data_IF_425567358119
#
_entry.id   IF_425567358119
#
_cell.length_a   1.000
_cell.length_b   1.000
_cell.length_c   1.000
_cell.angle_alpha   90.00
_cell.angle_beta   90.00
_cell.angle_gamma   90.00
#
_symmetry.space_group_name_H-M   'P 1'
#
loop_
_entity.id
_entity.type
_entity.pdbx_description
1 polymer ?
#
# COMPACT_ATOMS: atom_id res chain seq x y z
N UNK A 1 -12.13 7.40 1.19
CA UNK A 1 -11.60 6.91 -0.10
C UNK A 1 -11.94 5.23 -0.47
N UNK A 2 -11.13 4.43 -0.56
CA UNK A 2 -11.45 3.10 -0.51
C UNK A 2 -10.92 2.20 0.97
N UNK A 3 -12.05 1.62 1.68
CA UNK A 3 -12.03 1.13 2.95
C UNK A 3 -11.85 -0.12 3.07
N UNK A 4 -12.30 -1.20 2.83
CA UNK A 4 -12.26 -2.74 2.48
C UNK A 4 -11.77 -3.31 3.31
N UNK A 5 -12.12 -2.61 4.41
CA UNK A 5 -12.13 -3.61 5.89
C UNK A 5 -13.33 -4.16 6.81
N UNK A 6 -14.46 -3.55 5.92
CA UNK A 6 -16.17 -4.33 6.25
C UNK A 6 -16.69 -2.86 5.96
N UNK A 7 -17.94 -3.29 6.43
CA UNK A 7 -20.01 -2.91 5.79
C UNK A 7 -20.69 -2.97 6.93
N UNK A 8 -19.91 -3.04 8.54
CA UNK A 8 -21.24 -3.47 9.36
C UNK A 8 -21.42 -2.01 9.81
N UNK A 9 -21.97 -1.12 11.01
CA UNK A 9 -21.64 0.17 11.26
C UNK A 9 -20.28 -0.30 12.29
N UNK A 10 -20.48 -1.69 12.72
CA UNK A 10 -19.08 -1.39 13.83
C UNK A 10 -17.75 -1.37 13.29
N UNK A 11 -17.49 -1.73 12.04
CA UNK A 11 -16.36 -2.16 10.92
C UNK A 11 -16.37 -0.66 9.85
N UNK A 12 -17.31 -0.18 9.60
CA UNK A 12 -17.23 0.92 8.90
C UNK A 12 -16.20 1.83 9.71
N UNK A 13 -15.69 3.37 8.80
CA UNK A 13 -14.52 4.05 9.14
C UNK A 13 -14.96 5.03 10.39
N UNK A 14 -16.63 4.99 10.87
CA UNK A 14 -17.12 5.82 12.22
C UNK A 14 -16.89 5.18 12.85
N UNK A 15 -17.25 3.50 12.93
CA UNK A 15 -16.89 2.58 13.69
C UNK A 15 -15.74 2.42 14.50
N UNK A 16 -14.76 2.92 13.05
CA UNK A 16 -13.28 2.26 13.47
C UNK A 16 -12.89 3.57 14.44
N UNK A 17 -13.07 4.96 14.74
CA UNK A 17 -12.51 5.93 15.34
C UNK A 17 -12.25 6.89 14.21
N UNK A 18 -12.77 7.23 13.11
CA UNK A 18 -12.55 8.49 12.11
C UNK A 18 -14.27 9.02 12.25
N UNK A 19 -13.69 10.65 12.78
CA UNK A 19 -15.10 11.44 13.13
C UNK A 19 -15.59 11.69 11.77
N UNK A 20 -14.94 11.39 10.57
CA UNK A 20 -16.06 11.84 9.10
C UNK A 20 -15.01 10.94 8.46
N UNK A 21 -15.76 10.37 7.63
CA UNK A 21 -15.57 9.35 6.07
C UNK A 21 -16.68 9.47 5.13
N UNK A 22 -15.58 10.07 3.29
CA UNK A 22 -15.86 9.48 2.52
C UNK A 22 -15.50 9.11 1.50
N UNK A 23 -16.05 7.82 1.13
CA UNK A 23 -15.69 7.33 -0.24
C UNK A 23 -16.65 5.78 -0.48
N UNK A 24 -15.48 4.74 -0.40
CA UNK A 24 -16.47 3.22 -0.86
C UNK A 24 -16.56 2.44 0.00
N UNK A 25 -17.12 1.43 0.28
CA UNK A 25 -16.58 0.02 1.79
C UNK A 25 -15.99 -0.69 0.54
N UNK A 26 -16.26 -1.08 -0.41
CA UNK A 26 -15.91 -2.32 -1.38
C UNK A 26 -14.63 -2.37 -1.89
N UNK A 27 -13.59 -2.93 -2.33
CA UNK A 27 -12.45 -3.13 -3.21
C UNK A 27 -11.96 -1.95 -3.75
N UNK A 28 -12.91 -1.76 -4.71
CA UNK A 28 -13.21 -0.74 -6.01
C UNK A 28 -14.75 -0.31 -6.22
N UNK A 29 -14.57 0.79 -7.25
CA UNK A 29 -15.93 1.05 -7.94
C UNK A 29 -15.13 1.83 -8.95
N UNK A 30 -16.14 1.89 -10.16
CA UNK A 30 -16.12 2.87 -11.20
C UNK A 30 -15.67 4.58 -10.94
N UNK A 31 -14.89 5.11 -11.41
CA UNK A 31 -14.76 6.67 -11.06
C UNK A 31 -15.98 7.40 -11.16
N UNK A 32 -16.76 7.21 -12.05
CA UNK A 32 -18.19 8.10 -12.27
C UNK A 32 -18.70 8.02 -12.24
N UNK A 33 -19.57 6.35 -12.47
CA UNK A 33 -21.14 5.83 -11.43
C UNK A 33 -20.55 5.51 -10.06
N UNK A 34 -19.75 5.26 -9.42
CA UNK A 34 -18.92 5.01 -8.28
C UNK A 34 -19.99 3.64 -7.91
N UNK A 35 -20.05 2.66 -8.84
CA UNK A 35 -20.86 1.39 -8.62
C UNK A 35 -19.68 0.66 -8.68
N UNK A 36 -19.63 -0.68 -8.40
CA UNK A 36 -18.98 -1.94 -8.43
C UNK A 36 -19.38 -2.65 -9.08
N UNK A 37 -18.77 -3.27 -10.39
CA UNK A 37 -19.30 -3.53 -11.36
C UNK A 37 -18.56 -5.13 -11.34
N UNK A 38 -17.87 -5.87 -10.79
CA UNK A 38 -16.85 -6.63 -11.44
C UNK A 38 -17.05 -7.62 -10.04
N UNK A 39 -17.81 -8.00 -9.54
CA UNK A 39 -18.78 -9.51 -9.30
C UNK A 39 -20.43 -9.02 -8.71
N UNK A 40 -20.93 -9.38 -9.48
CA UNK A 40 -22.51 -9.07 -9.58
C UNK A 40 -23.14 -9.48 -8.24
N UNK A 41 -24.53 -9.00 -7.71
CA UNK A 41 -24.98 -7.57 -8.56
C UNK A 41 -24.58 -6.37 -8.92
N UNK A 42 -24.43 -5.77 -9.59
CA UNK A 42 -24.07 -4.33 -9.59
C UNK A 42 -24.11 -3.71 -8.46
N UNK A 43 -23.43 -3.25 -7.84
CA UNK A 43 -23.95 -2.16 -6.70
C UNK A 43 -23.54 -0.60 -7.01
N UNK A 44 -23.99 -0.06 -6.70
CA UNK A 44 -23.69 1.71 -5.95
C UNK A 44 -23.03 1.31 -4.71
N UNK A 45 -21.70 1.65 -4.35
CA UNK A 45 -20.61 1.96 -3.50
C UNK A 45 -20.18 3.34 -2.89
N UNK A 46 -21.22 4.21 -2.70
CA UNK A 46 -20.63 5.42 -2.35
C UNK A 46 -21.22 6.13 -1.01
N UNK A 47 -20.28 6.13 -0.38
CA UNK A 47 -20.70 6.76 1.14
C UNK A 47 -20.02 8.10 1.81
N UNK A 48 -21.16 8.98 2.64
CA UNK A 48 -20.26 10.12 3.62
C UNK A 48 -20.84 9.66 5.08
N UNK A 49 -19.90 9.28 6.19
CA UNK A 49 -20.83 8.51 7.33
C UNK A 49 -21.93 7.67 7.63
N UNK A 50 -21.19 6.38 7.07
CA UNK A 50 -22.26 5.42 6.23
C UNK A 50 -22.96 5.62 5.92
N UNK A 51 -23.77 7.17 5.22
CA UNK A 51 -25.10 7.25 4.36
C UNK A 51 -24.40 7.17 2.80
N UNK A 52 -25.49 6.29 2.59
CA UNK A 52 -25.49 6.06 0.62
C UNK A 52 -25.46 8.05 0.40
N UNK A 53 -24.71 8.35 -1.02
CA UNK A 53 -24.68 9.33 -1.63
C UNK A 53 -24.54 9.46 -2.79
N UNK A 54 -24.97 10.50 -3.93
CA UNK A 54 -25.24 9.84 -5.03
C UNK A 54 -24.55 11.36 -5.91
N UNK A 55 -23.08 11.10 -6.40
CA UNK A 55 -22.30 11.92 -6.82
C UNK A 55 -22.29 11.85 -8.61
N UNK A 56 -23.44 11.16 -9.11
CA UNK A 56 -22.78 10.76 -10.49
C UNK A 56 -22.62 11.49 -11.63
N UNK A 57 -21.25 10.96 -12.39
CA UNK A 57 -20.24 11.19 -13.19
C UNK A 57 -19.87 12.60 -12.88
N UNK A 58 -19.71 12.84 -11.46
CA UNK A 58 -18.24 12.97 -11.16
C UNK A 58 -17.15 12.08 -10.82
N UNK A 59 -15.64 12.84 -11.09
CA UNK A 59 -14.76 11.78 -10.78
C UNK A 59 -14.49 12.05 -9.18
N UNK A 60 -14.39 10.28 -9.00
CA UNK A 60 -14.29 10.53 -7.78
C UNK A 60 -13.33 10.43 -7.17
N UNK A 61 -11.64 10.87 -7.91
CA UNK A 61 -10.31 11.49 -7.12
C UNK A 61 -10.82 13.24 -7.17
N UNK A 62 -11.38 13.57 -7.78
CA UNK A 62 -11.92 14.74 -7.79
C UNK A 62 -12.62 15.40 -6.03
N UNK A 63 -13.51 14.27 -6.05
CA UNK A 63 -14.38 14.29 -4.68
C UNK A 63 -13.92 14.24 -3.59
N UNK A 64 -13.01 13.26 -3.69
CA UNK A 64 -11.59 13.37 -2.53
C UNK A 64 -11.14 14.26 -1.92
N UNK A 65 -10.15 15.09 -3.38
CA UNK A 65 -9.54 15.84 -3.14
C UNK A 65 -10.40 17.47 -2.36
N UNK A 66 -11.48 17.56 -3.36
CA UNK A 66 -12.31 18.17 -2.63
C UNK A 66 -13.01 17.87 -1.04
N UNK A 67 -13.19 17.10 -0.40
CA UNK A 67 -13.59 16.56 0.69
C UNK A 67 -12.35 16.74 1.61
N UNK A 68 -11.38 16.59 1.33
CA UNK A 68 -10.11 16.97 2.31
C UNK A 68 -9.70 18.20 2.09
N UNK A 69 -10.20 18.95 1.35
CA UNK A 69 -9.69 20.34 0.82
C UNK A 69 -11.30 20.95 2.17
N UNK A 70 -12.21 20.25 1.92
CA UNK A 70 -13.35 20.67 2.88
C UNK A 70 -12.99 21.13 4.34
N UNK A 71 -12.61 19.74 4.52
CA UNK A 71 -12.35 19.17 5.88
C UNK A 71 -11.13 20.49 6.28
N UNK A 72 -10.13 20.44 5.64
CA UNK A 72 -8.92 21.01 5.96
C UNK A 72 -8.69 23.00 6.31
N UNK A 73 -10.22 23.54 5.35
CA UNK A 73 -10.63 24.44 5.81
C UNK A 73 -11.73 24.81 6.75
N UNK A 74 -12.06 23.43 7.70
CA UNK A 74 -12.62 23.44 8.72
C UNK A 74 -12.23 23.99 9.64
N UNK A 75 -12.68 25.44 10.83
CA UNK A 75 -11.74 25.97 12.34
C UNK A 75 -11.75 24.56 13.09
N UNK A 76 -10.66 24.23 13.53
CA UNK A 76 -10.17 23.54 14.61
C UNK A 76 -9.22 23.53 15.84
N UNK A 77 -9.72 23.41 16.74
CA UNK A 77 -8.78 23.31 17.53
C UNK A 77 -7.38 22.01 18.00
N UNK A 78 -7.91 21.18 17.57
CA UNK A 78 -6.82 20.14 17.96
C UNK A 78 -6.31 19.75 16.31
N UNK A 79 -5.24 19.01 16.63
CA UNK A 79 -4.63 18.41 15.35
C UNK A 79 -5.44 17.53 14.38
N UNK A 80 -5.22 17.35 13.48
CA UNK A 80 -6.14 16.22 12.71
C UNK A 80 -4.97 14.93 11.96
N UNK A 81 -5.95 13.73 11.66
CA UNK A 81 -5.59 12.95 11.11
C UNK A 81 -6.54 12.17 9.71
N UNK A 82 -5.66 12.46 8.71
CA UNK A 82 -6.62 11.98 7.18
C UNK A 82 -5.88 10.72 6.66
N UNK A 83 -6.96 9.77 6.69
CA UNK A 83 -6.37 8.50 5.76
C UNK A 83 -7.00 9.05 4.59
N UNK A 84 -5.79 8.96 3.89
CA UNK A 84 -6.21 9.03 2.01
C UNK A 84 -6.50 8.14 1.09
N UNK A 85 -6.84 6.98 1.77
CA UNK A 85 -6.82 6.02 0.70
C UNK A 85 -7.60 6.20 -0.84
N UNK A 86 -6.81 7.03 -1.64
CA UNK A 86 -7.22 6.67 -3.52
C UNK A 86 -7.28 5.36 -3.65
N UNK A 87 -8.26 5.39 -4.07
CA UNK A 87 -8.33 4.29 -5.64
C UNK A 87 -7.76 3.73 -6.76
N UNK A 88 -7.00 4.89 -6.82
CA UNK A 88 -6.08 5.06 -8.12
C UNK A 88 -4.72 4.63 -7.92
N UNK A 89 -3.70 3.61 -8.34
CA UNK A 89 -3.96 3.20 -9.99
C UNK A 89 -4.88 2.13 -10.38
N UNK A 90 -6.28 1.00 -9.15
CA UNK A 90 -6.34 0.21 -9.57
C UNK A 90 -7.64 0.47 -10.73
N UNK A 91 -7.88 -0.48 -11.24
CA UNK A 91 -8.74 -0.17 -12.38
C UNK A 91 -10.22 0.02 -12.19
N UNK A 92 -10.92 0.91 -12.98
CA UNK A 92 -10.35 1.04 -13.98
C UNK A 92 -9.34 1.99 -14.55
N UNK A 93 -9.12 1.53 -15.40
CA UNK A 93 -7.62 2.81 -16.19
C UNK A 93 -8.38 4.17 -16.57
N UNK A 94 -8.31 5.34 -15.93
CA UNK A 94 -9.30 6.25 -15.65
C UNK A 94 -8.89 7.62 -15.48
N UNK A 95 -7.88 7.96 -16.50
CA UNK A 95 -6.86 9.24 -15.92
C UNK A 95 -7.53 10.56 -17.01
N UNK A 96 -7.29 11.63 -16.70
CA UNK A 96 -7.46 12.32 -17.22
C UNK A 96 -7.54 12.54 -18.91
N UNK A 97 -7.96 13.02 -19.58
CA UNK A 97 -7.50 13.28 -21.26
C UNK A 97 -6.33 14.22 -21.59
N UNK A 98 -5.99 15.04 -20.99
CA UNK A 98 -4.53 15.50 -21.65
C UNK A 98 -3.71 14.40 -21.16
N UNK A 99 -3.71 13.35 -20.12
CA UNK A 99 -2.34 12.43 -19.92
C UNK A 99 -2.72 11.21 -21.02
N UNK A 100 -4.13 11.16 -21.10
CA UNK A 100 -3.79 9.87 -22.36
C UNK A 100 -3.33 10.59 -23.92
N UNK A 101 -3.76 11.78 -24.18
CA UNK A 101 -3.33 12.42 -25.42
C UNK A 101 -1.51 12.39 -24.96
N UNK A 102 -0.97 12.79 -24.07
CA UNK A 102 0.47 12.80 -23.65
C UNK A 102 1.08 11.45 -23.78
N UNK A 103 0.30 10.86 -23.70
CA UNK A 103 1.11 9.16 -23.68
C UNK A 103 0.99 8.36 -24.66
N UNK A 104 -0.38 8.27 -25.27
CA UNK A 104 -0.55 7.67 -26.44
C UNK A 104 0.37 7.33 -27.50
N UNK A 105 0.89 8.48 -27.66
CA UNK A 105 2.10 8.02 -28.56
C UNK A 105 3.45 7.89 -28.41
N UNK A 106 3.70 7.76 -26.87
CA UNK A 106 5.14 7.73 -26.25
C UNK A 106 5.05 6.36 -25.28
N UNK A 107 4.45 5.60 -25.15
CA UNK A 107 4.42 4.34 -24.27
C UNK A 107 3.64 3.28 -25.05
N UNK A 108 3.53 2.63 -25.04
CA UNK A 108 3.04 1.01 -25.74
C UNK A 108 1.86 1.29 -24.40
N UNK A 109 0.58 0.18 -25.34
CA UNK A 109 -0.61 -0.10 -24.49
C UNK A 109 -0.01 -1.19 -23.69
N UNK A 110 -0.45 -1.84 -22.45
CA UNK A 110 -1.65 -0.88 -21.65
C UNK A 110 -0.42 0.19 -20.78
N UNK A 111 0.45 0.37 -20.56
CA UNK A 111 1.99 1.23 -19.93
C UNK A 111 1.30 2.64 -20.38
N UNK A 112 1.04 3.12 -21.59
CA UNK A 112 0.33 4.52 -21.60
C UNK A 112 -0.66 4.78 -20.84
N UNK A 113 -1.85 3.80 -20.89
CA UNK A 113 -3.17 4.33 -19.52
C UNK A 113 -2.89 4.45 -18.31
N UNK A 114 -1.64 3.45 -18.21
CA UNK A 114 -1.30 3.25 -16.89
C UNK A 114 -0.76 4.84 -16.49
N UNK A 115 0.26 5.16 -17.23
CA UNK A 115 1.14 5.94 -17.03
C UNK A 115 0.03 7.85 -16.83
N UNK A 116 -0.64 7.58 -17.52
CA UNK A 116 -1.65 8.84 -17.83
C UNK A 116 -2.57 8.74 -16.30
N UNK A 117 -2.90 7.53 -16.01
CA UNK A 117 -3.77 7.11 -14.84
C UNK A 117 -2.93 7.49 -13.38
N UNK A 118 -1.29 7.33 -13.40
CA UNK A 118 -0.33 7.95 -12.29
C UNK A 118 -0.12 9.43 -12.26
N UNK A 119 -0.51 10.49 -13.42
CA UNK A 119 -0.25 11.03 -13.43
C UNK A 119 -1.19 11.99 -13.54
N UNK A 120 -1.92 11.75 -13.45
CA UNK A 120 -4.08 12.26 -12.81
C UNK A 120 -3.83 12.30 -11.37
N UNK A 121 -3.15 10.45 -10.91
CA UNK A 121 -3.57 10.85 -9.75
C UNK A 121 -2.58 12.00 -8.34
N UNK A 122 -0.85 12.07 -9.43
CA UNK A 122 0.04 13.19 -8.98
C UNK A 122 -0.42 14.46 -8.77
N UNK A 123 -1.43 14.73 -10.03
CA UNK A 123 -2.02 16.28 -9.59
C UNK A 123 -3.20 16.42 -8.66
N UNK A 124 -3.61 15.29 -8.12
CA UNK A 124 -4.58 15.14 -7.23
C UNK A 124 -3.61 15.37 -5.94
N UNK A 125 -2.89 14.91 -5.63
CA UNK A 125 -2.15 14.37 -4.15
C UNK A 125 -1.75 15.81 -4.39
N UNK A 126 -0.48 16.80 -5.54
CA UNK A 126 -0.24 17.87 -5.71
C UNK A 126 -1.39 19.12 -5.41
N UNK A 127 -2.83 18.79 -5.42
CA UNK A 127 -3.30 19.42 -5.09
C UNK A 127 -3.81 19.71 -3.56
N UNK A 128 -3.81 18.34 -2.69
CA UNK A 128 -3.76 18.30 -1.27
C UNK A 128 -2.68 19.14 -0.72
N UNK A 129 -1.66 18.76 -1.26
CA UNK A 129 0.06 19.16 -0.74
C UNK A 129 0.10 21.04 -1.11
N UNK A 130 -0.35 21.82 -1.62
CA UNK A 130 -0.99 23.29 -1.84
C UNK A 130 -1.74 23.53 -1.62
N UNK A 131 -3.19 22.95 -1.08
CA UNK A 131 -3.79 23.08 -0.16
C UNK A 131 -2.78 23.35 1.31
N UNK A 132 -2.07 22.72 1.73
CA UNK A 132 -1.86 22.53 3.39
C UNK A 132 -0.76 23.63 3.36
N UNK A 133 -0.41 23.67 2.03
CA UNK A 133 0.63 25.11 2.25
C UNK A 133 0.18 26.64 2.09
N UNK A 134 -1.01 26.38 1.59
CA UNK A 134 -1.88 28.02 1.28
C UNK A 134 -2.64 28.29 2.76
N UNK A 135 -3.33 26.81 3.41
CA UNK A 135 -3.20 27.50 5.17
C UNK A 135 -2.47 27.71 6.09
N UNK A 136 -0.83 27.36 5.43
CA UNK A 136 0.23 27.53 6.46
C UNK A 136 0.33 25.97 7.34
N UNK A 137 -0.26 25.36 7.11
CA UNK A 137 -0.55 24.00 7.69
C UNK A 137 1.07 22.67 7.61
N UNK A 138 1.59 23.13 6.46
CA UNK A 138 2.89 22.03 5.81
C UNK A 138 3.62 22.00 6.83
N UNK A 139 4.64 22.79 7.19
CA UNK A 139 5.24 22.86 8.21
C UNK A 139 5.22 21.79 9.48
N UNK A 140 3.73 21.75 9.98
CA UNK A 140 2.93 20.94 10.73
C UNK A 140 2.55 20.17 10.41
N UNK A 141 2.49 19.80 9.38
CA UNK A 141 2.08 18.08 8.95
C UNK A 141 2.93 17.46 8.66
N UNK A 142 2.95 15.72 9.22
CA UNK A 142 3.26 14.84 8.63
C UNK A 142 2.40 14.57 7.16
N UNK A 143 3.38 14.46 6.17
CA UNK A 143 2.82 13.31 4.87
C UNK A 143 3.29 11.91 4.91
N UNK A 144 2.74 11.26 4.52
CA UNK A 144 2.93 9.44 4.52
C UNK A 144 2.33 9.19 3.06
N UNK A 145 3.06 8.81 2.03
CA UNK A 145 2.49 8.03 1.25
C UNK A 145 2.98 6.96 1.04
N UNK A 146 2.14 5.79 0.33
CA UNK A 146 2.24 4.35 0.29
C UNK A 146 1.65 3.73 -0.81
N UNK A 147 1.67 2.57 -1.40
CA UNK A 147 1.21 1.75 -2.05
C UNK A 147 0.51 1.03 -1.33
N UNK A 148 -0.53 -0.08 -1.58
CA UNK A 148 -1.17 -0.77 -1.00
C UNK A 148 -0.67 -2.46 -1.13
N UNK A 149 -0.40 -2.68 -2.41
CA UNK A 149 0.68 -3.42 -2.57
C UNK A 149 1.36 -2.78 -4.34
N UNK A 150 2.04 -4.36 -4.88
CA UNK A 150 2.65 -4.22 -6.50
C UNK A 150 1.61 -3.66 -7.14
N UNK A 151 2.03 -3.87 -8.64
CA UNK A 151 1.08 -3.48 -9.71
C UNK A 151 -0.18 -4.39 -10.37
N UNK A 152 -1.07 -4.64 -10.46
CA UNK A 152 -1.79 -5.03 -11.37
C UNK A 152 -1.62 -5.59 -12.48
N UNK A 153 -1.47 -7.02 -12.90
CA UNK A 153 -1.59 -7.88 -14.03
C UNK A 153 -3.29 -8.27 -14.50
N UNK A 154 -4.03 -8.15 -13.74
CA UNK A 154 -5.22 -8.77 -13.68
C UNK A 154 -5.85 -8.39 -15.23
N UNK A 155 -6.81 -9.29 -16.05
CA UNK A 155 -7.27 -8.81 -17.00
C UNK A 155 -7.88 -7.59 -17.20
N UNK A 156 -8.74 -7.11 -15.90
CA UNK A 156 -9.49 -5.79 -15.71
C UNK A 156 -8.66 -4.90 -15.44
N UNK A 157 -7.32 -4.83 -15.30
CA UNK A 157 -6.17 -4.30 -15.37
C UNK A 157 -5.18 -3.89 -16.76
N UNK A 158 -6.32 -4.69 -17.93
CA UNK A 158 -5.69 -4.61 -19.28
C UNK A 158 -4.09 -5.32 -19.26
N UNK A 159 -4.49 -6.60 -18.30
CA UNK A 159 -3.06 -7.80 -17.89
C UNK A 159 -1.90 -6.66 -17.98
N UNK A 160 -2.08 -5.62 -17.41
CA UNK A 160 -0.53 -4.93 -16.69
C UNK A 160 -1.02 -3.44 -17.51
N UNK A 161 0.28 -3.11 -16.98
CA UNK A 161 0.62 -1.42 -17.77
C UNK A 161 1.43 -0.89 -15.94
N UNK A 162 1.42 -1.26 -15.17
CA UNK A 162 1.84 -1.07 -14.09
C UNK A 162 3.65 -1.90 -14.05
N UNK A 163 4.56 -1.65 -13.18
CA UNK A 163 6.07 -1.91 -13.48
C UNK A 163 6.62 -1.70 -12.19
N UNK A 164 7.03 -3.27 -11.70
CA UNK A 164 8.14 -2.99 -10.55
C UNK A 164 9.45 -2.62 -10.69
N UNK A 165 10.01 -2.22 -11.65
CA UNK A 165 11.20 -1.91 -12.11
C UNK A 165 11.95 -3.36 -11.96
N UNK A 166 13.09 -3.92 -11.33
CA UNK A 166 13.57 -5.07 -11.35
C UNK A 166 12.87 -6.09 -10.52
N UNK A 167 12.15 -5.73 -9.63
CA UNK A 167 11.80 -6.81 -9.08
C UNK A 167 10.69 -7.74 -9.09
N UNK A 168 10.53 -8.91 -9.22
CA UNK A 168 9.96 -9.97 -9.75
C UNK A 168 8.70 -9.93 -9.09
N UNK A 169 7.42 -10.40 -9.79
CA UNK A 169 6.12 -10.63 -9.72
C UNK A 169 5.35 -9.09 -9.46
N UNK A 170 4.45 -9.36 -9.07
CA UNK A 170 2.72 -8.36 -9.02
C UNK A 170 1.82 -8.49 -7.42
N UNK A 171 0.83 -7.94 -7.49
CA UNK A 171 -0.11 -7.98 -6.87
C UNK A 171 -0.53 -9.39 -6.40
N UNK A 172 -0.94 -9.89 -4.88
CA UNK A 172 -0.73 -11.03 -4.76
C UNK A 172 0.55 -12.33 -4.77
N UNK A 173 1.46 -11.79 -5.20
CA UNK A 173 2.92 -12.63 -5.28
C UNK A 173 3.39 -11.65 -4.00
N UNK A 174 3.98 -13.02 -3.34
CA UNK A 174 5.57 -12.31 -2.51
C UNK A 174 6.80 -12.14 -2.94
N UNK A 175 6.86 -12.04 -4.15
CA UNK A 175 8.21 -12.30 -4.41
C UNK A 175 8.30 -10.26 -4.56
N UNK A 176 9.37 -9.11 -4.49
CA UNK A 176 9.32 -7.99 -3.80
C UNK A 176 8.54 -7.05 -4.84
N UNK A 177 8.19 -8.00 -6.06
CA UNK A 177 7.36 -6.47 -7.11
C UNK A 177 6.01 -7.35 -6.76
N UNK A 178 5.35 -7.61 -5.55
CA UNK A 178 4.32 -8.27 -5.06
C UNK A 178 4.20 -7.25 -3.77
N UNK A 179 5.22 -6.95 -2.82
CA UNK A 179 5.24 -6.97 -1.68
C UNK A 179 6.19 -5.71 -1.10
N UNK A 180 7.33 -4.83 -2.26
CA UNK A 180 8.04 -3.93 -2.02
C UNK A 180 7.75 -2.78 -2.67
N UNK A 181 7.33 -2.09 -2.09
CA UNK A 181 6.45 -0.85 -2.35
C UNK A 181 6.83 0.64 -2.52
N UNK A 182 6.46 1.44 -3.02
CA UNK A 182 7.15 2.60 -2.68
C UNK A 182 6.69 3.44 -1.49
N UNK A 183 7.53 4.08 -1.09
CA UNK A 183 6.74 4.98 0.21
C UNK A 183 7.67 5.97 0.62
N UNK A 184 6.90 7.24 1.02
CA UNK A 184 8.22 8.38 1.04
C UNK A 184 7.43 8.82 2.26
N UNK A 185 8.19 9.82 3.45
CA UNK A 185 7.70 10.33 4.72
C UNK A 185 7.97 11.69 4.48
N UNK A 186 7.02 12.87 4.67
CA UNK A 186 7.64 14.43 4.19
C UNK A 186 7.24 14.88 5.56
N UNK A 187 8.34 15.35 6.43
CA UNK A 187 7.95 16.68 7.98
C UNK A 187 9.04 17.54 7.60
N UNK A 188 8.68 18.60 6.65
CA UNK A 188 9.74 20.00 6.38
C UNK A 188 10.41 20.28 7.65
N UNK A 189 11.53 20.54 7.80
CA UNK A 189 12.74 21.47 9.19
C UNK A 189 12.42 20.30 10.66
N UNK A 190 11.75 19.09 10.51
CA UNK A 190 11.30 18.18 11.47
C UNK A 190 12.13 16.59 11.04
N UNK A 191 11.61 15.85 10.26
CA UNK A 191 13.03 15.21 9.64
C UNK A 191 13.91 15.79 8.74
N UNK A 192 14.98 14.64 8.26
CA UNK A 192 16.17 15.22 7.30
C UNK A 192 15.46 14.83 5.59
N UNK A 193 15.94 15.50 5.05
CA UNK A 193 15.13 15.98 3.75
C UNK A 193 16.23 15.34 2.22
N UNK A 194 15.49 14.95 1.46
CA UNK A 194 16.44 14.52 0.44
C UNK A 194 17.14 12.79 0.66
N UNK A 195 16.48 11.95 1.65
CA UNK A 195 17.21 10.90 2.27
C UNK A 195 16.34 9.73 1.53
N UNK A 196 17.62 9.00 1.10
CA UNK A 196 16.52 7.44 1.16
C UNK A 196 17.31 6.17 2.05
N UNK A 197 16.51 5.39 2.38
CA UNK A 197 16.53 4.43 3.62
C UNK A 197 16.54 3.33 3.51
N UNK A 198 17.37 1.91 3.35
CA UNK A 198 17.97 0.60 2.65
C UNK A 198 16.94 0.15 3.85
N UNK A 199 16.77 -0.17 5.16
CA UNK A 199 16.39 -0.66 6.14
C UNK A 199 14.99 -1.21 5.61
N UNK A 200 15.05 -1.91 6.57
CA UNK A 200 13.58 -3.77 5.99
C UNK A 200 12.44 -2.81 7.31
N UNK A 201 11.99 -2.20 6.48
CA UNK A 201 10.04 -1.35 7.63
C UNK A 201 9.36 -2.00 6.79
N UNK A 202 7.88 -2.52 7.04
CA UNK A 202 6.99 -2.72 6.74
C UNK A 202 5.58 -2.03 6.99
N UNK A 203 4.34 -2.11 6.37
CA UNK A 203 3.52 -1.59 6.76
C UNK A 203 3.01 -1.31 8.33
N UNK A 204 3.18 -2.47 8.77
CA UNK A 204 2.69 -2.23 10.54
C UNK A 204 3.66 -1.36 10.96
N UNK A 205 4.45 -0.71 10.41
CA UNK A 205 5.81 0.32 11.21
C UNK A 205 4.88 1.71 11.63
N UNK A 206 4.30 1.81 10.26
CA UNK A 206 3.40 3.21 10.51
C UNK A 206 2.14 3.45 11.18
N UNK A 207 1.80 2.90 11.87
CA UNK A 207 0.88 2.96 13.07
C UNK A 207 2.31 3.40 14.44
N UNK A 208 3.45 2.33 15.09
CA UNK A 208 3.89 3.09 16.05
C UNK A 208 4.74 4.12 15.24
N UNK A 209 5.07 4.02 14.10
CA UNK A 209 6.04 5.31 13.99
C UNK A 209 5.07 6.94 14.12
N UNK A 210 3.61 6.80 13.74
CA UNK A 210 3.28 8.14 13.51
C UNK A 210 2.83 8.38 15.50
N UNK A 211 2.55 7.65 16.20
CA UNK A 211 2.13 7.47 17.17
C UNK A 211 3.34 8.21 18.49
N UNK A 212 4.58 7.29 18.27
CA UNK A 212 5.88 8.40 18.77
C UNK A 212 6.12 9.65 17.97
N UNK A 213 5.78 9.95 16.35
CA UNK A 213 6.30 10.89 15.58
C UNK A 213 5.16 12.40 16.33
N UNK A 214 3.86 11.58 16.64
CA UNK A 214 3.30 12.64 17.50
C UNK A 214 3.09 13.04 19.04
N UNK A 215 3.88 12.09 19.71
CA UNK A 215 3.83 12.01 21.30
C UNK A 215 3.17 11.30 22.13
N UNK A 216 2.37 10.25 20.94
CA UNK A 216 1.20 9.73 21.42
C UNK A 216 0.93 8.28 21.45
N UNK A 217 0.92 7.89 23.16
CA UNK A 217 1.56 6.69 24.08
C UNK A 217 0.88 5.72 22.94
N UNK A 218 1.49 4.23 22.24
CA UNK A 218 0.52 3.32 22.33
C UNK A 218 -0.52 2.82 23.42
N UNK A 219 -1.26 1.94 22.48
CA UNK A 219 -2.60 1.33 23.00
C UNK A 219 -1.66 -0.04 23.77
N UNK A 220 -2.75 -0.67 24.88
CA UNK A 220 -2.11 -1.62 25.32
C UNK A 220 -1.99 -3.36 24.86
N UNK A 221 -2.46 -3.31 23.66
CA UNK A 221 -2.67 -4.11 22.34
C UNK A 221 -1.04 -4.64 22.21
N UNK A 222 -0.67 -5.88 21.77
CA UNK A 222 0.14 -6.36 21.12
C UNK A 222 0.28 -5.97 19.62
N UNK A 223 1.25 -5.02 19.13
CA UNK A 223 1.26 -4.63 18.01
C UNK A 223 2.33 -5.40 16.92
N UNK A 224 2.81 -5.82 15.88
CA UNK A 224 3.40 -6.35 15.13
C UNK A 224 4.93 -5.09 14.86
N UNK A 225 4.40 -4.17 14.34
CA UNK A 225 5.18 -3.12 13.84
C UNK A 225 6.07 -2.10 15.26
N UNK A 226 7.13 -1.48 14.49
CA UNK A 226 8.40 -0.78 15.25
C UNK A 226 7.76 1.10 14.74
N UNK A 227 8.28 1.67 15.63
CA UNK A 227 8.87 2.90 15.54
C UNK A 227 9.92 3.28 14.29
N UNK A 228 9.74 3.88 13.33
CA UNK A 228 11.05 4.15 12.44
C UNK A 228 11.68 5.14 12.71
N UNK A 229 10.99 5.93 13.31
CA UNK A 229 11.79 7.12 13.86
C UNK A 229 13.67 7.02 14.48
N UNK A 230 13.78 6.15 14.73
CA UNK A 230 15.64 5.79 14.38
C UNK A 230 15.86 5.48 13.38
N UNK A 231 15.34 5.13 12.33
CA UNK A 231 15.51 4.85 10.83
C UNK A 231 15.68 6.13 10.13
N UNK A 232 14.59 7.12 10.45
CA UNK A 232 14.16 8.30 10.53
C UNK A 232 15.73 9.21 10.20
N UNK A 233 16.13 9.48 11.52
CA UNK A 233 16.74 9.99 12.42
C UNK A 233 18.01 9.72 11.76
N UNK A 234 18.60 8.78 11.36
CA UNK A 234 19.73 7.90 10.75
C UNK A 234 20.13 6.84 9.67
N UNK A 235 20.67 7.11 8.96
CA UNK A 235 21.32 6.10 7.78
C UNK A 235 21.66 5.03 8.30
N UNK A 236 22.17 5.04 9.24
CA UNK A 236 23.23 4.07 10.24
C UNK A 236 22.52 3.06 10.94
N UNK A 237 21.27 3.48 11.22
CA UNK A 237 20.37 3.19 12.52
C UNK A 237 20.19 1.36 11.88
N UNK A 238 20.38 0.28 12.72
CA UNK A 238 19.64 -1.05 12.38
C UNK A 238 17.70 -1.15 11.57
N UNK A 239 18.11 -1.67 11.19
CA UNK A 239 16.75 -2.43 10.45
C UNK A 239 15.75 -2.61 11.94
N UNK A 240 14.10 -2.12 11.96
CA UNK A 240 13.82 -2.51 13.22
C UNK A 240 12.96 -3.71 13.38
N UNK A 241 13.57 -4.58 12.06
CA UNK A 241 12.93 -6.07 12.09
C UNK A 241 14.68 -6.78 11.48
N UNK A 242 15.05 -7.63 12.61
CA UNK A 242 15.76 -8.80 12.20
C UNK A 242 15.33 -9.84 10.71
N UNK A 243 14.13 -10.22 11.32
CA UNK A 243 13.24 -11.00 10.48
C UNK A 243 11.42 -10.49 10.11
N UNK A 244 10.99 -11.31 9.07
CA UNK A 244 10.22 -10.85 8.86
C UNK A 244 8.87 -11.77 8.23
N UNK A 245 7.94 -12.23 7.93
CA UNK A 245 6.82 -13.26 7.38
C UNK A 245 5.96 -12.47 7.06
N UNK A 246 5.48 -13.52 5.33
CA UNK A 246 4.33 -13.06 4.83
C UNK A 246 3.89 -14.52 4.91
N UNK A 247 2.78 -14.54 4.50
CA UNK A 247 1.92 -15.75 4.35
C UNK A 247 0.39 -15.13 3.36
N UNK A 248 -0.06 -15.77 2.28
CA UNK A 248 -1.09 -15.43 1.42
C UNK A 248 -1.73 -16.48 0.87
N UNK A 249 -3.03 -16.52 0.76
CA UNK A 249 -3.98 -17.52 -0.09
C UNK A 249 -3.65 -18.94 0.25
N UNK A 250 -4.36 -19.86 -0.36
CA UNK A 250 -4.10 -21.44 -0.14
C UNK A 250 -5.08 -21.61 1.03
N UNK A 251 -5.17 -21.43 2.03
CA UNK A 251 -6.12 -21.84 3.13
C UNK A 251 -5.21 -22.43 3.89
N UNK A 252 -5.40 -23.68 4.79
CA UNK A 252 -4.18 -24.24 5.81
C UNK A 252 -3.55 -25.31 4.70
N UNK A 253 -3.97 -25.53 3.42
CA UNK A 253 -3.29 -26.83 2.83
C UNK A 253 -2.27 -26.68 2.19
N UNK A 254 -2.35 -25.00 1.15
CA UNK A 254 -1.21 -25.11 0.54
C UNK A 254 -0.96 -23.67 0.41
N UNK A 255 -0.81 -22.50 1.51
CA UNK A 255 -0.59 -21.07 1.35
C UNK A 255 0.65 -20.73 0.46
N UNK A 256 0.98 -19.84 -0.22
CA UNK A 256 2.18 -19.24 -0.25
C UNK A 256 2.77 -18.56 0.85
N UNK A 257 4.19 -18.51 1.24
CA UNK A 257 4.40 -17.90 2.42
C UNK A 257 6.10 -17.40 2.09
N UNK A 258 6.42 -16.33 2.92
CA UNK A 258 7.78 -16.23 2.74
C UNK A 258 8.52 -15.29 4.23
N UNK A 259 9.74 -15.69 4.37
CA UNK A 259 10.35 -15.23 5.05
C UNK A 259 11.66 -14.64 4.96
N UNK A 260 11.82 -13.23 5.31
CA UNK A 260 12.99 -12.50 5.50
C UNK A 260 13.99 -12.67 6.59
N UNK A 261 14.92 -13.03 6.51
CA UNK A 261 15.96 -12.74 7.56
C UNK A 261 17.40 -12.40 7.21
N UNK A 262 17.77 -10.74 7.79
CA UNK A 262 18.75 -10.17 7.11
C UNK A 262 18.47 -9.80 5.07
N UNK A 263 19.59 -10.22 4.71
CA UNK A 263 19.28 -10.56 2.74
C UNK A 263 18.74 -11.33 2.68
N UNK A 264 19.05 -12.31 3.05
CA UNK A 264 17.92 -14.31 2.31
C UNK A 264 16.72 -13.86 2.68
N UNK A 265 15.96 -14.43 1.48
CA UNK A 265 14.71 -14.37 1.41
C UNK A 265 14.53 -16.21 1.07
N UNK A 266 13.16 -16.14 1.38
CA UNK A 266 12.47 -17.88 1.50
C UNK A 266 11.07 -17.46 0.89
N UNK A 267 10.97 -18.02 -0.20
CA UNK A 267 9.51 -17.74 -0.61
C UNK A 267 9.13 -19.11 -1.14
N UNK A 268 7.76 -19.84 -0.79
CA UNK A 268 7.68 -20.85 -1.11
C UNK A 268 6.06 -20.82 -1.00
N UNK A 269 5.66 -22.05 -2.75
CA UNK A 269 4.62 -21.78 -3.23
C UNK A 269 4.18 -20.32 -4.23
N UNK A 270 5.12 -19.75 -4.11
CA UNK A 270 5.18 -18.55 -5.33
C UNK A 270 4.64 -18.36 -6.32
N UNK A 271 3.81 -17.06 -6.29
CA UNK A 271 2.32 -17.26 -7.48
C UNK A 271 3.05 -17.76 -9.00
N UNK A 272 4.34 -17.29 -8.77
CA UNK A 272 4.92 -17.42 -10.12
C UNK A 272 6.07 -17.79 -10.35
N UNK A 273 5.95 -19.22 -9.14
CA UNK A 273 7.25 -20.16 -8.96
C UNK A 273 6.51 -21.52 -10.09
N UNK A 274 7.39 -22.01 -10.45
CA UNK A 274 7.53 -23.55 -11.28
C UNK A 274 7.41 -24.61 -10.17
N UNK A 275 6.16 -25.51 -11.00
CA UNK A 275 6.00 -26.77 -9.70
C UNK A 275 7.47 -27.17 -9.31
N UNK A 276 8.68 -27.11 -10.17
CA UNK A 276 10.35 -27.79 -9.57
C UNK A 276 10.91 -26.70 -8.64
N UNK A 277 10.20 -25.71 -8.85
CA UNK A 277 10.96 -24.10 -7.99
C UNK A 277 10.12 -23.53 -6.96
N UNK A 278 9.28 -24.33 -6.24
CA UNK A 278 8.51 -24.37 -5.09
C UNK A 278 9.08 -23.52 -4.31
N UNK A 279 10.38 -23.96 -3.78
CA UNK A 279 11.06 -23.49 -2.53
C UNK A 279 12.32 -22.59 -3.38
N UNK A 280 11.69 -21.20 -3.38
CA UNK A 280 12.82 -20.32 -4.07
C UNK A 280 13.24 -19.27 -2.65
N UNK A 281 15.28 -19.59 -2.83
CA UNK A 281 15.89 -18.93 -1.87
C UNK A 281 16.73 -17.52 -2.50
N UNK A 282 16.47 -16.25 -1.97
CA UNK A 282 17.06 -15.46 -2.76
C UNK A 282 18.21 -14.67 -2.01
N UNK A 283 19.11 -14.19 -2.63
CA UNK A 283 19.89 -13.07 -1.36
C UNK A 283 19.66 -11.51 -2.11
N UNK A 284 18.71 -11.11 -1.23
CA UNK A 284 18.43 -9.22 -1.79
C UNK A 284 19.76 -8.60 -1.69
N UNK A 285 21.06 -8.53 -1.92
CA UNK A 285 22.03 -7.56 -1.60
C UNK A 285 22.78 -8.19 -2.70
N UNK A 286 22.59 -9.51 -3.50
CA UNK A 286 23.09 -9.35 -4.30
C UNK A 286 22.23 -9.80 -5.87
N UNK A 287 20.72 -10.23 -5.26
CA UNK A 287 19.59 -10.28 -6.11
C UNK A 287 18.56 -10.10 -6.03
N UNK A 288 18.25 -8.61 -6.17
CA UNK A 288 16.87 -7.67 -6.24
C UNK A 288 15.84 -7.91 -6.75
N UNK A 289 16.09 -8.49 -8.15
CA UNK A 289 15.14 -9.17 -8.94
C UNK A 289 14.73 -10.55 -9.25
N UNK A 290 14.99 -11.72 -7.61
CA UNK A 290 14.80 -12.55 -7.71
C UNK A 290 14.70 -13.99 -8.67
N UNK A 291 15.66 -13.71 -9.47
CA UNK A 291 15.86 -14.33 -10.81
C UNK A 291 16.85 -15.48 -10.66
N UNK A 292 17.90 -15.17 -10.00
CA UNK A 292 18.04 -17.26 -9.31
C UNK A 292 18.30 -17.44 -8.24
N UNK A 293 17.76 -18.58 -8.41
CA UNK A 293 17.28 -19.68 -6.94
C UNK A 293 18.49 -20.05 -6.46
N UNK A 294 19.15 -20.28 -5.19
CA UNK A 294 19.79 -20.02 -4.63
C UNK A 294 19.38 -21.69 -3.53
N UNK A 295 18.22 -22.21 -3.76
CA UNK A 295 17.65 -23.23 -2.67
C UNK A 295 18.31 -24.45 -2.22
N UNK A 296 19.00 -24.93 -3.49
CA UNK A 296 19.78 -26.38 -4.02
C UNK A 296 21.19 -26.04 -3.21
N UNK A 297 21.41 -24.55 -3.43
CA UNK A 297 23.13 -24.70 -2.88
C UNK A 297 23.22 -24.48 -1.60
N UNK A 298 22.00 -23.97 -0.76
CA UNK A 298 21.87 -23.87 0.45
C UNK A 298 20.90 -24.32 1.82
N UNK A 299 20.88 -26.08 1.72
CA UNK A 299 19.76 -26.34 2.13
C UNK A 299 19.75 -26.49 3.75
N UNK A 300 20.90 -26.16 3.79
CA UNK A 300 20.47 -25.58 5.67
C UNK A 300 19.88 -24.34 6.30
N UNK A 301 20.25 -23.38 4.98
CA UNK A 301 20.04 -21.98 5.00
C UNK A 301 18.27 -22.13 4.91
N UNK A 302 18.19 -22.98 3.93
CA UNK A 302 16.30 -23.41 3.64
C UNK A 302 15.82 -23.83 4.78
N UNK A 303 16.14 -24.77 5.52
CA UNK A 303 15.85 -25.52 7.06
C UNK A 303 15.75 -24.83 8.08
N UNK A 304 16.64 -23.78 8.14
CA UNK A 304 16.50 -22.61 9.01
C UNK A 304 15.52 -21.51 8.98
N UNK A 305 15.10 -21.44 7.82
CA UNK A 305 14.38 -20.44 7.59
C UNK A 305 13.14 -20.90 7.30
N UNK A 306 12.78 -22.09 6.85
CA UNK A 306 11.61 -22.89 7.19
C UNK A 306 11.04 -23.06 8.15
N UNK A 307 12.19 -23.74 9.41
CA UNK A 307 11.65 -23.41 10.93
C UNK A 307 10.87 -22.21 11.40
N UNK A 308 11.88 -21.44 11.10
CA UNK A 308 11.35 -20.15 11.11
C UNK A 308 9.78 -19.61 11.51
N UNK A 309 10.00 -19.87 9.74
CA UNK A 309 8.37 -19.63 9.46
C UNK A 309 7.25 -20.43 9.94
N UNK A 310 7.14 -21.98 10.64
CA UNK A 310 6.33 -22.91 10.54
C UNK A 310 6.28 -22.23 12.34
N UNK A 311 7.54 -21.68 13.24
CA UNK A 311 7.42 -21.64 14.46
C UNK A 311 6.41 -20.11 14.43
N UNK A 312 6.60 -19.09 13.58
CA UNK A 312 5.56 -17.89 13.71
C UNK A 312 4.63 -18.22 13.34
N UNK A 313 4.51 -19.18 12.32
CA UNK A 313 2.52 -19.64 11.85
C UNK A 313 1.89 -20.20 13.04
N UNK A 314 2.24 -20.94 13.91
CA UNK A 314 1.86 -21.51 14.81
C UNK A 314 1.72 -20.12 16.19
N UNK A 315 2.16 -19.07 16.15
CA UNK A 315 1.87 -17.60 17.04
C UNK A 315 0.87 -16.90 16.35
N UNK A 316 0.86 -17.18 15.13
CA UNK A 316 -0.72 -16.99 14.76
C UNK A 316 -1.94 -17.21 14.60
N UNK A 317 -2.48 -17.12 15.58
CA UNK A 317 -4.11 -17.70 15.52
C UNK A 317 -4.48 -17.57 13.84
N UNK A 318 -4.68 -18.68 13.18
CA UNK A 318 -5.51 -18.45 12.01
C UNK A 318 -7.19 -19.02 11.85
N UNK A 319 -7.87 -18.26 12.33
CA UNK A 319 -9.30 -18.42 11.94
C UNK A 319 -9.87 -19.82 11.03
#
# INVERSE_FOLDING_TARGET
GKWHLGYTPETMPNGQGFDHSFGHMGGCIDNFSHFFYWNGPNRHDLHRNGTEVFENGRFFPDLMVEEIERLLETPRSQPFFIYCAFNMPHYPYQGDAKWYRYYTDRLPYPRNLYAAFISTLDERVGRVLRKLEALGLREDTIVIYQSDNGHSTEERAHLGGGNAGPYRGHKFSLFEGGIRLPAVISWPGRIPEGQVRHQMATACDWLPTVLDLCGVSPAEQQIDGFSLRPVLASATAPSPHERFHWQSGGGRQTPQWAVREGPWKLVVNGLETMPEERIFLSNLDRDVSETHNEAADQPGLVQHLTALHEEWARTVNQP
#
